data_IF_150772156971
#
_entry.id   IF_150772156971
#
_cell.length_a   1.000
_cell.length_b   1.000
_cell.length_c   1.000
_cell.angle_alpha   90.00
_cell.angle_beta   90.00
_cell.angle_gamma   90.00
#
_symmetry.space_group_name_H-M   'P 1'
#
loop_
_entity.id
_entity.type
_entity.pdbx_description
1 polymer ?
#
# COMPACT_ATOMS: atom_id res chain seq x y z
N UNK A 1 -0.72 -5.39 -28.09
CA UNK A 1 -0.21 -4.91 -26.81
C UNK A 1 -0.85 -6.33 -25.75
N UNK A 2 0.29 -6.77 -25.57
CA UNK A 2 -0.25 -7.57 -23.91
C UNK A 2 -1.04 -7.41 -23.08
N UNK A 3 -2.31 -7.88 -23.01
CA UNK A 3 -2.58 -7.94 -21.83
C UNK A 3 -3.17 -9.18 -20.60
N UNK A 4 -3.21 -9.25 -19.70
CA UNK A 4 -3.20 -10.28 -18.60
C UNK A 4 -4.80 -9.64 -17.93
N UNK A 5 -5.38 -10.59 -17.47
CA UNK A 5 -6.65 -10.71 -16.46
C UNK A 5 -6.49 -10.86 -15.36
N UNK A 6 -6.40 -10.42 -14.11
CA UNK A 6 -6.09 -10.94 -13.06
C UNK A 6 -7.63 -11.61 -12.29
N UNK A 7 -7.43 -12.57 -11.93
CA UNK A 7 -8.41 -13.46 -10.75
C UNK A 7 -9.08 -12.65 -10.05
N UNK A 8 -8.70 -11.54 -9.37
CA UNK A 8 -9.22 -10.73 -8.65
C UNK A 8 -8.80 -8.95 -8.44
N UNK A 9 -7.86 -8.59 -8.01
CA UNK A 9 -7.01 -7.27 -7.88
C UNK A 9 -5.60 -7.53 -8.74
N UNK A 10 -6.07 -6.28 -9.69
CA UNK A 10 -5.24 -5.91 -10.66
C UNK A 10 -4.06 -5.51 -9.78
N UNK A 11 -3.97 -4.76 -8.86
CA UNK A 11 -3.03 -4.05 -8.04
C UNK A 11 -1.71 -5.28 -8.07
N UNK A 12 -2.15 -6.18 -6.92
CA UNK A 12 -1.72 -7.54 -6.64
C UNK A 12 -0.82 -8.76 -7.84
N UNK A 13 -1.87 -8.36 -8.74
CA UNK A 13 -1.51 -9.29 -9.88
C UNK A 13 -0.24 -8.38 -10.58
N UNK A 14 -0.13 -7.17 -10.68
CA UNK A 14 1.38 -6.43 -11.29
C UNK A 14 2.13 -6.55 -10.45
N UNK A 15 1.83 -6.70 -9.25
CA UNK A 15 3.07 -6.82 -8.32
C UNK A 15 3.67 -7.86 -8.07
N UNK A 16 2.74 -8.86 -8.22
CA UNK A 16 3.08 -10.49 -9.14
C UNK A 16 4.13 -10.31 -9.98
N UNK A 17 3.59 -10.08 -10.75
CA UNK A 17 4.40 -9.95 -12.31
C UNK A 17 5.78 -9.95 -12.17
N UNK A 18 5.99 -8.16 -11.42
CA UNK A 18 7.35 -8.01 -11.18
C UNK A 18 8.06 -8.41 -10.24
N UNK A 19 7.44 -9.15 -9.04
CA UNK A 19 8.07 -10.26 -8.24
C UNK A 19 9.07 -11.51 -9.05
N UNK A 20 8.05 -12.03 -10.11
CA UNK A 20 8.66 -12.97 -11.03
C UNK A 20 9.41 -12.75 -12.01
N UNK A 21 10.10 -11.35 -11.81
CA UNK A 21 10.88 -10.97 -12.93
C UNK A 21 10.21 -10.59 -14.41
N UNK A 22 8.50 -10.56 -14.65
CA UNK A 22 7.49 -10.40 -16.22
C UNK A 22 7.68 -9.03 -16.35
N UNK A 23 8.25 -8.29 -15.45
CA UNK A 23 7.84 -6.18 -15.74
C UNK A 23 8.66 -6.28 -14.63
N UNK A 24 9.26 -4.67 -14.96
CA UNK A 24 10.40 -4.30 -14.47
C UNK A 24 9.48 -3.62 -13.30
N UNK A 25 8.50 -2.72 -13.70
CA UNK A 25 7.86 -1.90 -13.07
C UNK A 25 6.38 -1.37 -12.55
N UNK A 26 5.78 -1.34 -11.51
CA UNK A 26 4.49 -1.47 -12.03
C UNK A 26 4.08 0.55 -11.62
N UNK A 27 3.01 0.38 -12.38
CA UNK A 27 2.86 1.55 -12.94
C UNK A 27 0.84 1.83 -12.64
N UNK A 28 1.05 2.47 -11.17
CA UNK A 28 -0.54 2.43 -10.49
C UNK A 28 0.11 3.98 -9.56
N UNK A 29 -1.34 4.39 -9.21
CA UNK A 29 -1.14 6.18 -8.45
C UNK A 29 -1.98 5.32 -7.57
N UNK A 30 -2.19 4.05 -7.29
CA UNK A 30 -3.03 3.65 -5.89
C UNK A 30 -1.78 3.28 -5.02
N UNK A 31 -1.97 3.14 -3.33
CA UNK A 31 -1.19 2.75 -2.65
C UNK A 31 -1.36 1.40 -2.62
N UNK A 32 -2.31 0.70 -2.68
CA UNK A 32 -2.26 -0.60 -1.90
C UNK A 32 -1.13 -1.81 -2.61
N UNK A 33 -0.36 -1.25 -3.83
CA UNK A 33 1.08 -1.75 -4.55
C UNK A 33 1.97 -2.36 -3.58
N UNK A 34 1.70 -1.51 -2.22
CA UNK A 34 3.06 -1.17 -1.67
C UNK A 34 2.79 -2.51 -0.48
N UNK A 35 2.16 -2.54 0.39
CA UNK A 35 1.52 -3.30 1.50
C UNK A 35 1.39 -4.68 0.01
N UNK A 36 1.57 -5.06 -1.19
CA UNK A 36 1.20 -5.95 -1.91
C UNK A 36 2.68 -6.74 -1.96
N UNK A 37 3.92 -5.87 -1.44
CA UNK A 37 5.23 -5.66 -1.69
C UNK A 37 6.30 -5.10 -3.45
N UNK A 38 5.12 -3.94 -3.75
CA UNK A 38 5.98 -3.37 -4.87
C UNK A 38 7.54 -3.80 -4.47
N UNK A 39 8.73 -3.93 -5.39
CA UNK A 39 9.78 -3.23 -5.36
C UNK A 39 9.83 -1.84 -6.33
N UNK A 40 9.17 -1.38 -7.39
CA UNK A 40 9.37 0.03 -8.27
C UNK A 40 8.34 0.22 -8.68
N UNK A 41 7.62 1.21 -8.39
CA UNK A 41 6.22 1.55 -8.57
C UNK A 41 6.52 3.49 -8.76
N UNK A 42 5.89 3.54 -10.66
CA UNK A 42 5.86 4.92 -11.07
C UNK A 42 4.48 5.07 -11.10
N UNK A 43 4.70 6.41 -10.02
CA UNK A 43 3.07 7.18 -9.90
C UNK A 43 3.24 8.32 -11.33
N UNK A 44 1.71 9.26 -11.76
CA UNK A 44 1.46 9.60 -12.34
C UNK A 44 2.46 9.36 -13.51
N UNK A 45 2.17 8.29 -14.45
CA UNK A 45 2.83 8.17 -15.71
C UNK A 45 2.43 8.94 -16.47
N UNK A 46 1.09 9.13 -16.93
CA UNK A 46 0.39 10.15 -18.04
C UNK A 46 0.90 11.59 -17.63
N UNK A 47 1.26 12.21 -16.02
CA UNK A 47 1.18 13.00 -15.99
C UNK A 47 -0.69 14.02 -15.68
N UNK A 48 -0.57 13.92 -14.05
CA UNK A 48 -1.78 14.49 -13.82
C UNK A 48 -1.99 16.18 -13.36
N UNK A 49 -2.82 16.42 -14.75
CA UNK A 49 -3.48 17.64 -15.43
C UNK A 49 -4.56 18.14 -14.40
N UNK A 50 -3.86 18.81 -13.10
CA UNK A 50 -5.06 19.30 -12.12
C UNK A 50 -5.99 20.60 -12.86
N UNK A 51 -6.73 20.02 -13.22
CA UNK A 51 -7.62 21.67 -13.99
C UNK A 51 -7.98 22.48 -12.68
N UNK A 52 -7.70 21.64 -11.00
CA UNK A 52 -8.03 22.48 -9.57
C UNK A 52 -7.44 23.11 -9.48
N UNK A 53 -7.24 24.16 -9.58
CA UNK A 53 -6.79 25.80 -9.33
C UNK A 53 -6.33 27.00 -10.06
N UNK A 54 -6.29 27.42 -11.11
CA UNK A 54 -6.70 28.58 -11.82
C UNK A 54 -7.60 29.17 -11.22
N UNK A 55 -7.47 29.54 -10.06
CA UNK A 55 -7.91 30.98 -9.32
C UNK A 55 -7.29 32.08 -10.57
N UNK A 56 -8.40 33.10 -10.88
CA UNK A 56 -8.44 34.22 -11.88
C UNK A 56 -7.01 35.11 -11.17
N UNK A 57 -6.73 35.11 -12.34
CA UNK A 57 -5.57 36.31 -12.01
C UNK A 57 -4.22 36.12 -11.54
N UNK A 58 -3.18 35.28 -12.37
CA UNK A 58 -1.79 35.45 -12.96
C UNK A 58 -1.18 33.99 -13.40
N UNK A 59 -0.70 34.57 -14.55
CA UNK A 59 0.06 33.34 -15.12
C UNK A 59 -1.11 31.73 -15.69
N UNK A 60 -0.84 31.33 -16.39
CA UNK A 60 -1.20 29.47 -16.86
C UNK A 60 -0.15 29.24 -16.98
N UNK A 61 0.35 28.49 -15.29
CA UNK A 61 1.28 27.33 -14.96
C UNK A 61 0.71 26.14 -14.83
N UNK A 62 0.06 25.38 -15.74
CA UNK A 62 -0.14 24.32 -15.55
C UNK A 62 0.95 23.02 -14.86
N UNK A 63 0.90 22.76 -13.64
CA UNK A 63 1.82 21.87 -12.91
C UNK A 63 1.25 20.59 -13.63
N UNK A 64 2.25 20.09 -14.49
CA UNK A 64 2.59 19.16 -15.08
C UNK A 64 2.85 18.48 -14.10
N UNK A 65 2.13 17.23 -13.33
CA UNK A 65 3.28 16.19 -12.66
C UNK A 65 3.93 15.13 -13.46
N UNK A 66 5.37 15.02 -13.52
CA UNK A 66 6.53 14.38 -13.69
C UNK A 66 6.09 12.77 -13.47
N UNK A 67 6.37 12.09 -13.94
CA UNK A 67 6.37 10.49 -13.87
C UNK A 67 7.86 10.10 -12.68
N UNK A 68 7.25 10.02 -11.26
CA UNK A 68 7.68 9.79 -10.06
C UNK A 68 7.85 8.40 -9.84
N UNK A 69 8.90 8.07 -10.07
CA UNK A 69 9.31 6.88 -9.56
C UNK A 69 10.34 6.81 -8.39
N UNK A 70 9.82 5.36 -7.41
CA UNK A 70 9.85 5.03 -6.10
C UNK A 70 10.38 3.52 -5.96
N UNK A 71 11.36 3.25 -5.16
CA UNK A 71 11.77 2.08 -5.05
C UNK A 71 12.01 1.59 -3.50
N UNK A 72 11.11 0.46 -3.46
CA UNK A 72 11.39 -0.10 -2.11
C UNK A 72 13.00 0.26 -1.09
N UNK A 73 13.59 -0.20 -2.00
CA UNK A 73 14.86 0.38 -0.97
C UNK A 73 15.34 1.09 -0.44
N UNK A 74 14.55 2.66 -1.16
CA UNK A 74 15.23 3.71 -1.19
C UNK A 74 14.14 3.92 0.35
N UNK A 75 12.89 3.45 0.36
CA UNK A 75 12.07 3.64 0.83
C UNK A 75 12.16 3.02 2.64
N UNK A 76 12.81 1.82 2.38
CA UNK A 76 13.56 1.24 3.58
C UNK A 76 14.46 2.01 4.04
N UNK A 77 16.01 2.45 3.49
CA UNK A 77 16.69 3.30 3.71
C UNK A 77 16.11 4.69 4.28
N UNK A 78 15.58 5.32 3.66
CA UNK A 78 14.92 7.00 3.96
C UNK A 78 14.36 6.61 5.08
N UNK A 79 13.19 5.81 5.90
CA UNK A 79 12.19 5.55 6.20
C UNK A 79 12.47 4.81 7.19
N UNK A 80 13.09 3.66 6.88
CA UNK A 80 13.32 2.55 7.94
C UNK A 80 12.40 1.66 7.95
N UNK A 81 11.08 1.62 6.67
CA UNK A 81 9.91 1.23 6.29
C UNK A 81 10.28 -0.25 5.83
N UNK A 82 10.02 -1.42 6.17
CA UNK A 82 9.72 -2.55 5.69
C UNK A 82 8.39 -3.07 5.19
N UNK A 83 8.05 -4.05 4.39
CA UNK A 83 6.81 -4.35 3.79
C UNK A 83 5.67 -4.83 5.05
N UNK A 84 6.25 -5.13 6.12
CA UNK A 84 5.54 -5.41 7.44
C UNK A 84 5.31 -4.59 8.05
N UNK A 85 6.36 -3.20 8.07
CA UNK A 85 5.85 -1.90 8.32
C UNK A 85 5.04 -1.39 7.82
N UNK A 86 4.85 -1.45 6.63
CA UNK A 86 3.86 -0.58 5.46
C UNK A 86 2.66 -1.31 5.58
N UNK A 87 2.29 -2.26 5.68
CA UNK A 87 1.16 -3.18 5.84
C UNK A 87 0.94 -3.20 7.68
N UNK A 88 1.44 -2.63 8.43
CA UNK A 88 0.79 -2.32 9.95
C UNK A 88 0.26 -1.20 9.35
N UNK A 89 1.38 -0.33 8.80
CA UNK A 89 0.58 1.40 8.83
C UNK A 89 -0.97 1.25 7.84
N UNK A 90 -0.96 0.30 6.83
CA UNK A 90 -2.47 0.13 5.83
C UNK A 90 -3.24 -0.92 7.12
N UNK A 91 -2.80 -1.13 7.86
CA UNK A 91 -4.10 -1.81 8.82
C UNK A 91 -4.26 -0.46 10.02
N UNK A 92 -3.65 0.35 10.44
CA UNK A 92 -3.53 1.72 11.25
C UNK A 92 -4.20 2.77 10.67
N UNK A 93 -3.67 3.50 9.25
CA UNK A 93 -4.59 4.43 8.43
C UNK A 93 -5.44 4.34 8.08
N UNK A 94 -5.59 2.53 7.44
CA UNK A 94 -6.79 2.27 6.31
C UNK A 94 -6.41 2.34 5.24
N UNK A 95 -6.90 1.13 4.26
CA UNK A 95 -6.62 0.99 3.38
C UNK A 95 -7.51 0.81 2.61
N UNK A 96 -8.06 -0.09 1.31
CA UNK A 96 -9.20 -0.65 0.85
C UNK A 96 -9.96 -1.72 0.87
N UNK A 97 -8.96 -2.72 2.29
CA UNK A 97 -9.28 -3.72 3.18
C UNK A 97 -9.99 -3.39 4.15
N UNK A 98 -9.30 -2.17 5.13
CA UNK A 98 -9.50 -1.82 6.48
C UNK A 98 -10.20 -0.26 6.49
N UNK A 99 -11.19 -0.12 7.39
CA UNK A 99 -11.20 1.28 7.53
C UNK A 99 -10.01 2.26 8.30
N UNK A 100 -9.04 1.36 9.10
CA UNK A 100 -8.18 1.85 9.92
C UNK A 100 -9.13 1.98 11.33
N UNK A 101 -7.64 2.96 12.04
CA UNK A 101 -8.40 3.31 13.30
C UNK A 101 -9.09 5.01 13.29
N UNK A 102 -10.13 5.28 13.58
CA UNK A 102 -9.81 6.88 13.41
C UNK A 102 -9.16 7.61 13.65
N UNK A 103 -8.94 8.71 13.29
CA UNK A 103 -7.63 9.80 13.73
C UNK A 103 -6.46 9.36 13.75
N UNK A 104 -5.92 7.97 13.26
CA UNK A 104 -4.80 7.55 12.91
C UNK A 104 -4.44 7.67 11.49
N UNK A 105 -3.78 8.63 11.02
CA UNK A 105 -2.77 9.24 9.76
C UNK A 105 -1.82 8.75 9.69
N UNK A 106 -0.76 8.83 8.98
CA UNK A 106 0.46 7.91 9.05
C UNK A 106 1.62 8.93 9.86
N UNK A 107 1.55 9.89 10.31
CA UNK A 107 2.50 10.22 11.26
C UNK A 107 2.06 9.46 12.72
N UNK A 108 0.57 9.61 13.14
CA UNK A 108 0.26 8.64 14.41
C UNK A 108 1.00 7.18 14.36
N UNK A 109 0.83 6.32 12.98
CA UNK A 109 1.11 5.26 12.86
C UNK A 109 2.35 4.95 12.96
N UNK A 110 3.34 5.55 12.26
CA UNK A 110 4.95 5.86 12.47
C UNK A 110 4.79 5.92 13.95
N UNK A 111 4.27 6.91 14.56
CA UNK A 111 4.81 6.86 16.18
C UNK A 111 4.52 5.67 17.10
N UNK A 112 3.33 5.41 16.81
CA UNK A 112 3.06 3.95 17.46
C UNK A 112 3.40 2.87 16.85
N UNK A 113 3.93 2.26 15.48
CA UNK A 113 4.77 1.66 15.21
C UNK A 113 6.40 1.65 15.91
N UNK A 114 7.01 2.50 16.08
CA UNK A 114 8.04 2.82 16.49
C UNK A 114 8.34 2.35 17.87
N UNK A 115 7.31 2.56 18.60
CA UNK A 115 7.12 2.08 20.02
C UNK A 115 6.93 0.61 20.14
N UNK A 116 5.65 0.12 19.21
CA UNK A 116 5.95 -1.20 19.63
C UNK A 116 6.38 -2.36 18.50
N UNK A 117 6.83 -1.70 17.07
CA UNK A 117 7.72 -2.86 16.40
C UNK A 117 9.17 -3.29 17.20
N UNK A 118 9.69 -2.07 17.60
CA UNK A 118 10.97 -2.28 17.91
C UNK A 118 11.66 -2.87 19.19
N UNK A 119 10.62 -3.30 19.60
CA UNK A 119 10.79 -4.85 20.76
C UNK A 119 11.26 -5.68 20.06
N UNK A 120 11.11 -6.37 18.49
CA UNK A 120 11.40 -7.53 18.07
C UNK A 120 12.95 -7.14 17.99
N UNK A 121 13.49 -8.34 17.89
CA UNK A 121 14.93 -8.36 17.39
C UNK A 121 14.75 -9.08 16.00
N UNK A 122 15.69 -7.68 15.22
CA UNK A 122 15.46 -7.88 13.84
C UNK A 122 16.64 -9.12 13.36
N UNK A 123 16.41 -10.22 13.39
CA UNK A 123 17.14 -11.17 12.96
C UNK A 123 17.01 -10.99 11.24
N UNK A 124 18.50 -11.59 10.79
CA UNK A 124 18.71 -11.29 9.77
C UNK A 124 17.75 -12.61 8.68
N UNK A 125 17.34 -13.52 9.36
CA UNK A 125 16.76 -14.37 8.58
C UNK A 125 14.97 -14.16 8.52
N UNK A 126 14.52 -12.77 9.33
CA UNK A 126 13.54 -12.44 8.73
C UNK A 126 13.22 -11.77 7.61
N UNK A 127 14.35 -10.96 6.99
CA UNK A 127 14.48 -9.98 5.98
C UNK A 127 14.28 -11.23 4.91
N UNK A 128 15.32 -12.09 4.89
CA UNK A 128 15.22 -13.35 3.86
C UNK A 128 14.14 -14.33 4.00
N UNK A 129 13.18 -14.40 4.84
CA UNK A 129 11.80 -14.98 4.64
C UNK A 129 11.01 -14.26 3.80
N UNK A 130 10.97 -12.76 4.11
CA UNK A 130 10.19 -11.66 3.59
C UNK A 130 10.37 -11.91 1.86
N UNK A 131 11.91 -11.70 1.74
CA UNK A 131 12.00 -12.05 0.45
C UNK A 131 11.74 -13.34 -0.42
N UNK A 132 11.78 -14.49 -0.16
CA UNK A 132 11.36 -15.62 -0.30
C UNK A 132 9.30 -15.59 -0.45
N UNK A 133 8.79 -15.20 0.41
CA UNK A 133 7.38 -14.90 0.15
C UNK A 133 6.94 -13.98 -0.62
N UNK A 134 8.32 -12.78 -0.88
CA UNK A 134 7.76 -11.56 -2.01
C UNK A 134 7.88 -12.22 -3.46
N UNK A 135 8.94 -13.62 -3.56
CA UNK A 135 9.49 -14.08 -4.63
C UNK A 135 8.21 -15.44 -5.23
N UNK A 136 7.05 -15.18 -4.89
CA UNK A 136 5.97 -16.18 -5.15
C UNK A 136 5.57 -17.28 -4.42
N UNK A 137 6.42 -17.44 -3.03
CA UNK A 137 5.91 -18.32 -2.16
C UNK A 137 4.86 -17.94 -1.46
N UNK A 138 4.05 -19.03 -0.92
CA UNK A 138 2.62 -18.07 -0.23
C UNK A 138 3.40 -17.38 1.11
N UNK A 139 2.69 -16.96 1.92
CA UNK A 139 3.00 -16.32 3.43
C UNK A 139 2.94 -17.15 4.13
N UNK A 140 3.74 -17.65 5.25
CA UNK A 140 3.65 -18.70 6.72
C UNK A 140 2.69 -17.82 7.54
N UNK A 141 2.36 -18.45 8.07
CA UNK A 141 1.61 -18.15 9.36
C UNK A 141 2.12 -17.52 10.35
N UNK A 142 3.46 -17.60 10.43
CA UNK A 142 4.83 -16.67 11.13
C UNK A 142 4.42 -15.81 10.65
N UNK A 143 4.75 -15.19 9.09
CA UNK A 143 4.39 -13.50 9.00
C UNK A 143 3.41 -12.81 8.79
N UNK A 144 1.62 -13.79 9.25
CA UNK A 144 0.92 -12.91 9.49
C UNK A 144 1.13 -12.64 10.83
N UNK A 145 1.31 -13.48 11.46
CA UNK A 145 1.64 -13.04 13.27
C UNK A 145 2.69 -12.17 13.57
N UNK A 146 3.86 -11.82 12.65
CA UNK A 146 4.97 -10.75 12.86
C UNK A 146 4.30 -9.29 12.52
N UNK A 147 3.34 -9.46 11.20
CA UNK A 147 2.62 -8.55 11.41
C UNK A 147 1.37 -7.75 12.11
N UNK A 148 0.96 -9.09 12.69
CA UNK A 148 -0.15 -8.73 13.94
C UNK A 148 0.60 -8.37 15.28
N UNK A 149 1.50 -8.95 15.44
CA UNK A 149 2.16 -8.85 17.00
C UNK A 149 2.04 -7.38 17.72
N UNK A 150 2.67 -6.80 16.81
CA UNK A 150 2.89 -5.32 17.34
C UNK A 150 1.69 -4.37 17.58
N UNK A 151 0.43 -5.06 16.63
CA UNK A 151 -0.55 -4.18 16.27
C UNK A 151 -1.44 -4.73 17.58
N UNK A 152 -1.25 -5.79 17.84
CA UNK A 152 -2.18 -6.52 19.27
C UNK A 152 -1.24 -6.34 20.58
N UNK A 153 0.05 -5.52 20.95
CA UNK A 153 0.91 -5.33 21.62
C UNK A 153 -0.61 -3.87 21.94
N UNK A 154 -0.05 -3.08 21.08
CA UNK A 154 -0.63 -1.67 20.91
C UNK A 154 -2.12 -1.88 21.39
N UNK A 155 -3.10 -2.92 20.93
CA UNK A 155 -4.11 -2.69 21.71
C UNK A 155 -4.61 -2.93 22.66
N UNK A 156 -3.25 -3.67 23.39
CA UNK A 156 -3.46 -4.95 24.80
C UNK A 156 -3.14 -3.50 25.68
N UNK A 157 -2.26 -2.51 25.39
CA UNK A 157 -1.72 -1.70 25.63
C UNK A 157 -3.08 -0.58 26.21
N UNK A 158 -3.36 -0.24 24.80
CA UNK A 158 -4.96 0.62 24.90
C UNK A 158 -5.98 0.17 25.93
N UNK A 159 -6.22 -1.41 25.87
CA UNK A 159 -7.27 -1.68 26.67
C UNK A 159 -6.71 -1.22 27.73
N UNK A 160 -5.23 -2.22 28.25
CA UNK A 160 -5.05 -1.44 29.53
C UNK A 160 -4.76 -0.16 30.58
N UNK A 161 -5.15 0.42 29.08
CA UNK A 161 -4.74 2.51 29.71
C UNK A 161 -6.59 2.58 30.02
N UNK A 162 -7.43 2.70 28.47
CA UNK A 162 -8.75 2.66 28.66
C UNK A 162 -9.87 2.75 29.92
N UNK A 163 -9.43 0.58 30.25
CA UNK A 163 -10.33 0.86 31.76
C UNK A 163 -10.07 1.41 32.72
N UNK A 164 -8.91 2.14 33.20
CA UNK A 164 -8.35 2.99 34.58
C UNK A 164 -9.00 4.13 34.18
N UNK A 165 -10.02 4.87 34.92
CA UNK A 165 -9.92 6.64 35.44
C UNK A 165 -9.01 6.98 35.61
N UNK A 166 -8.68 8.49 35.15
CA UNK A 166 -6.78 8.65 35.32
C UNK A 166 -6.77 9.21 36.98
N UNK A 167 -6.65 8.52 37.23
CA UNK A 167 -6.14 7.93 39.04
C UNK A 167 -5.30 7.40 39.52
N UNK A 168 -4.18 7.11 38.42
CA UNK A 168 -3.15 6.40 38.39
C UNK A 168 -2.02 6.59 37.06
N UNK A 169 -1.16 8.01 37.88
CA UNK A 169 -0.51 8.41 36.95
C UNK A 169 0.79 7.68 36.35
N UNK A 170 1.15 6.91 36.07
CA UNK A 170 2.71 5.94 35.75
C UNK A 170 2.56 5.42 34.67
N UNK A 171 1.73 5.17 33.51
CA UNK A 171 1.73 4.61 32.24
C UNK A 171 1.52 5.21 31.17
N UNK A 172 0.76 6.61 31.12
CA UNK A 172 0.84 7.67 30.25
C UNK A 172 1.48 8.97 30.97
N UNK A 173 2.84 8.43 30.69
CA UNK A 173 4.16 9.71 30.49
C UNK A 173 4.86 10.44 29.77
N UNK A 174 3.90 9.97 28.70
CA UNK A 174 3.56 11.17 27.41
C UNK A 174 2.71 11.68 27.00
N UNK A 175 2.88 12.95 26.05
CA UNK A 175 1.55 13.16 25.99
C UNK A 175 1.38 12.83 24.53
N UNK A 176 2.08 12.25 23.85
CA UNK A 176 2.02 11.41 22.58
C UNK A 176 1.00 9.54 22.74
N UNK A 177 1.18 9.03 24.02
CA UNK A 177 0.41 8.56 24.65
C UNK A 177 -0.39 8.54 25.25
N UNK A 178 -1.04 9.57 25.88
CA UNK A 178 -2.35 10.51 26.10
C UNK A 178 -3.18 10.51 24.60
N UNK A 179 -2.51 11.12 23.67
CA UNK A 179 -3.20 11.02 22.05
C UNK A 179 -3.80 9.61 22.02
N UNK A 180 -2.84 9.19 21.97
CA UNK A 180 -3.26 7.40 21.30
C UNK A 180 -3.91 6.48 22.42
N UNK A 181 -4.47 7.30 23.93
CA UNK A 181 -5.60 6.49 24.98
C UNK A 181 -6.84 6.75 24.42
N UNK A 182 -7.09 8.57 23.41
CA UNK A 182 -8.24 8.65 23.27
C UNK A 182 -8.72 8.12 21.99
N UNK A 183 -7.46 7.42 21.43
CA UNK A 183 -7.91 6.43 19.53
C UNK A 183 -9.21 5.44 20.43
N UNK A 184 -10.16 4.74 18.96
CA UNK A 184 -10.98 4.04 19.15
C UNK A 184 -10.94 3.16 18.60
N UNK A 185 -10.08 2.26 18.67
CA UNK A 185 -9.83 0.79 17.74
C UNK A 185 -10.99 0.33 17.28
N UNK A 186 -11.42 -0.15 15.94
CA UNK A 186 -12.79 -1.41 16.04
C UNK A 186 -12.85 -2.11 16.88
N UNK A 187 -13.87 -2.79 16.66
CA UNK A 187 -14.09 -4.22 17.28
C UNK A 187 -13.66 -5.09 16.44
N UNK A 188 -12.62 -6.08 16.88
CA UNK A 188 -11.93 -6.95 16.18
C UNK A 188 -10.39 -6.53 15.77
N UNK A 189 -10.15 -5.23 15.78
CA UNK A 189 -8.25 -4.84 15.46
C UNK A 189 -7.69 -5.75 16.42
N UNK A 190 -6.66 -6.25 15.82
CA UNK A 190 -6.40 -6.41 14.17
C UNK A 190 -7.06 -7.57 14.13
N UNK A 191 -7.63 -7.09 12.62
CA UNK A 191 -8.36 -8.55 11.65
C UNK A 191 -6.61 -9.01 11.12
N UNK A 192 -6.73 -10.37 11.33
CA UNK A 192 -5.60 -11.57 10.31
C UNK A 192 -6.24 -11.65 8.90
N UNK A 193 -7.56 -11.25 8.72
CA UNK A 193 -8.07 -11.55 7.75
C UNK A 193 -7.33 -10.84 6.88
N UNK A 194 -7.63 -9.89 7.00
CA UNK A 194 -6.80 -8.10 5.97
C UNK A 194 -5.57 -8.44 5.74
N UNK A 195 -4.69 -9.22 6.94
CA UNK A 195 -3.01 -9.03 6.51
C UNK A 195 -2.95 -10.60 5.68
N UNK A 196 -4.06 -10.95 5.73
CA UNK A 196 -4.05 -12.45 4.79
C UNK A 196 -4.41 -12.47 3.62
N UNK A 197 -5.13 -11.15 2.60
CA UNK A 197 -5.76 -10.83 2.24
C UNK A 197 -4.35 -9.89 1.22
N UNK A 198 -3.53 -9.11 1.93
CA UNK A 198 -2.53 -8.71 1.01
C UNK A 198 -1.30 -9.87 1.14
N UNK A 199 -1.50 -10.74 2.09
CA UNK A 199 -0.02 -11.50 1.92
C UNK A 199 -0.63 -12.92 1.14
N UNK A 200 -1.26 -13.26 0.97
CA UNK A 200 -1.40 -14.65 0.39
C UNK A 200 -2.75 -14.00 -1.11
N UNK A 201 -2.20 -13.14 -2.14
CA UNK A 201 -3.51 -12.58 -3.35
C UNK A 201 -4.00 -13.73 -3.81
N UNK A 202 -5.26 -13.70 -4.32
CA UNK A 202 -5.53 -14.90 -5.78
C UNK A 202 -4.92 -14.01 -7.10
N UNK A 203 -3.99 -14.84 -7.25
CA UNK A 203 -2.75 -13.93 -8.39
C UNK A 203 -2.86 -15.46 -8.91
N UNK A 204 -2.31 -15.05 -10.61
CA UNK A 204 -1.55 -15.64 -11.62
C UNK A 204 -0.06 -15.93 -11.60
N UNK A 205 0.54 -16.95 -11.23
CA UNK A 205 1.85 -16.99 -10.98
C UNK A 205 2.66 -17.81 -12.12
N UNK A 206 2.06 -18.39 -12.61
CA UNK A 206 2.58 -19.10 -14.32
C UNK A 206 1.49 -18.73 -15.25
N UNK A 207 2.75 -17.83 -15.77
CA UNK A 207 2.89 -16.82 -16.81
C UNK A 207 3.45 -16.88 -18.21
N UNK A 208 3.36 -17.43 -18.86
CA UNK A 208 4.61 -17.33 -19.94
C UNK A 208 4.74 -15.61 -20.66
N UNK A 209 5.87 -15.71 -21.09
CA UNK A 209 7.14 -14.18 -20.92
C UNK A 209 6.04 -13.57 -22.44
N UNK A 210 5.89 -12.42 -21.97
CA UNK A 210 4.94 -11.53 -23.04
C UNK A 210 5.58 -11.42 -24.19
N UNK A 211 4.28 -11.16 -25.40
CA UNK A 211 4.94 -10.98 -26.74
C UNK A 211 4.38 -9.68 -26.90
N UNK A 212 5.28 -8.67 -27.69
CA UNK A 212 4.80 -7.57 -28.18
C UNK A 212 4.23 -7.61 -29.81
N UNK A 213 2.74 -7.62 -30.23
CA UNK A 213 3.20 -7.41 -31.94
C UNK A 213 2.95 -5.94 -32.57
N UNK A 214 3.25 -6.09 -33.97
CA UNK A 214 3.20 -4.69 -34.30
C UNK A 214 2.09 -4.30 -34.31
N UNK A 215 1.85 -2.61 -34.09
CA UNK A 215 0.48 -1.96 -34.05
C UNK A 215 -0.04 -2.13 -35.64
N UNK A 216 -1.02 -2.66 -35.43
CA UNK A 216 -2.42 -2.75 -37.11
C UNK A 216 -2.68 -1.36 -37.52
N UNK A 217 -1.80 -0.91 -37.99
CA UNK A 217 -2.46 0.92 -38.12
C UNK A 217 -3.87 0.63 -39.38
N UNK A 218 -4.18 -0.01 -40.21
CA UNK A 218 -5.55 -0.06 -40.56
C UNK A 218 -6.61 -0.70 -39.94
N UNK A 219 -6.55 -1.53 -38.58
CA UNK A 219 -7.20 -1.24 -37.91
C UNK A 219 -7.73 0.17 -36.89
N UNK A 220 -6.42 0.62 -36.57
CA UNK A 220 -6.27 1.44 -35.59
C UNK A 220 -6.98 2.53 -36.46
N UNK A 221 -6.78 3.15 -37.65
CA UNK A 221 -7.34 4.61 -38.27
C UNK A 221 -8.85 4.02 -38.40
N UNK A 222 -9.27 2.83 -38.40
CA UNK A 222 -11.18 2.44 -38.36
C UNK A 222 -11.95 2.44 -37.17
N UNK A 223 -10.63 1.94 -36.32
CA UNK A 223 -11.54 2.06 -34.63
C UNK A 223 -12.39 3.53 -34.27
N UNK A 224 -11.63 4.72 -34.33
CA UNK A 224 -12.34 6.04 -33.59
C UNK A 224 -13.40 6.25 -34.95
N UNK A 225 -13.50 5.64 -35.23
CA UNK A 225 -14.95 5.72 -36.78
C UNK A 225 -15.73 5.10 -36.50
N UNK A 226 -15.54 3.70 -36.17
CA UNK A 226 -16.53 2.19 -35.27
C UNK A 226 -17.79 2.66 -34.11
N UNK A 227 -17.04 3.63 -33.04
CA UNK A 227 -17.91 4.16 -32.05
C UNK A 227 -18.64 5.62 -32.73
N UNK A 228 -20.01 5.94 -32.57
CA UNK A 228 -20.79 6.90 -32.60
C UNK A 228 -19.60 8.02 -32.42
N UNK A 229 -19.97 9.20 -34.23
CA UNK A 229 -19.03 10.34 -33.82
C UNK A 229 -20.01 11.32 -32.89
N UNK A 230 -19.10 11.72 -31.88
CA UNK A 230 -19.15 12.87 -31.06
C UNK A 230 -20.16 13.43 -31.57
N UNK A 231 -21.57 13.79 -31.04
CA UNK A 231 -22.34 14.52 -31.81
C UNK A 231 -22.02 15.90 -31.62
N UNK A 232 -21.20 16.53 -32.61
CA UNK A 232 -21.26 18.42 -32.76
C UNK A 232 -22.40 19.19 -32.30
N UNK A 233 -22.32 19.32 -30.73
CA UNK A 233 -23.00 20.50 -30.57
C UNK A 233 -22.80 21.86 -30.99
N UNK A 234 -23.70 22.17 -32.31
CA UNK A 234 -23.83 23.32 -32.52
C UNK A 234 -24.13 24.53 -31.40
#
# INVERSE_FOLDING_TARGET
MPFVISPEEAEAQCVTLQRVDLVDLVASDDSDVWPFGARHVCRHLFGTVNESRSKVGKGHKSKLHSPSCYCLEDVRASLGLDVANILQLAMLCGSDYTPGIRNVGPVTAVEILSEFVRQAPQSNEQDDQWSQWLCGMHASDSQISAVIGPLKDFVDWWNNCGSRKPLESQLVTSPVRRKWANLHPPSGFPDPAVVQAYLRPNVKTELDSFKWEVPNVSLLVKYPFSREPFSSFS
#
